data_IF_380031948281
#
_entry.id   IF_380031948281
#
_cell.length_a   1.000
_cell.length_b   1.000
_cell.length_c   1.000
_cell.angle_alpha   90.00
_cell.angle_beta   90.00
_cell.angle_gamma   90.00
#
_symmetry.space_group_name_H-M   'P 1'
#
loop_
_entity.id
_entity.type
_entity.pdbx_description
1 polymer ?
#
# COMPACT_ATOMS: atom_id res chain seq x y z
N UNK A 1 -6.83 -10.49 -0.42
CA UNK A 1 -5.83 -10.22 0.32
C UNK A 1 -4.69 -10.56 -0.90
N UNK A 2 -3.77 -9.58 -0.54
CA UNK A 2 -2.90 -9.19 -1.50
C UNK A 2 -2.01 -10.13 -0.84
N UNK A 3 -1.09 -10.61 -1.89
CA UNK A 3 0.42 -11.14 -1.59
C UNK A 3 1.25 -10.26 -1.82
N UNK A 4 2.46 -9.70 -0.90
CA UNK A 4 2.95 -8.69 -0.57
C UNK A 4 4.10 -8.96 0.32
N UNK A 5 5.55 -9.09 -0.67
CA UNK A 5 6.87 -9.85 0.48
C UNK A 5 7.44 -9.88 -0.14
N UNK A 6 9.13 -9.96 -0.02
CA UNK A 6 10.33 -10.07 -1.04
C UNK A 6 10.82 -11.55 -0.71
N UNK A 7 10.46 -12.36 -1.99
CA UNK A 7 10.62 -13.59 -2.05
C UNK A 7 12.06 -14.23 -2.04
N UNK A 8 12.57 -15.37 -1.72
CA UNK A 8 13.50 -15.40 -1.22
C UNK A 8 14.66 -16.04 -2.73
N UNK A 9 14.24 -15.83 -3.72
CA UNK A 9 14.63 -16.50 -4.84
C UNK A 9 14.91 -14.96 -5.55
N UNK A 10 14.25 -13.72 -4.91
CA UNK A 10 14.86 -12.60 -5.40
C UNK A 10 15.64 -11.94 -5.11
N UNK A 11 16.19 -11.72 -3.64
CA UNK A 11 16.75 -11.48 -2.86
C UNK A 11 17.78 -12.47 -1.61
N UNK A 12 18.32 -13.21 -2.64
CA UNK A 12 19.27 -14.47 -1.90
C UNK A 12 19.97 -14.01 -0.61
N UNK A 13 19.52 -14.16 0.20
CA UNK A 13 19.98 -13.74 2.19
C UNK A 13 19.28 -12.89 2.58
N UNK A 14 19.31 -13.15 3.85
CA UNK A 14 18.37 -12.25 4.81
C UNK A 14 18.82 -10.92 4.59
N UNK A 15 20.19 -10.60 4.73
CA UNK A 15 20.36 -8.89 4.98
C UNK A 15 20.01 -8.47 3.47
N UNK A 16 19.80 -8.76 2.42
CA UNK A 16 19.31 -8.24 1.35
C UNK A 16 18.16 -8.15 1.18
N UNK A 17 17.23 -9.21 1.88
CA UNK A 17 15.51 -8.81 1.92
C UNK A 17 15.00 -7.55 2.92
N UNK A 18 16.06 -7.62 4.11
CA UNK A 18 15.79 -6.85 4.61
C UNK A 18 16.40 -5.35 4.25
N UNK A 19 17.08 -4.85 3.46
CA UNK A 19 17.51 -4.27 2.59
C UNK A 19 16.62 -3.28 1.89
N UNK A 20 16.09 -4.52 1.32
CA UNK A 20 14.90 -4.11 0.08
C UNK A 20 14.03 -3.35 1.05
N UNK A 21 13.10 -4.51 2.05
CA UNK A 21 12.16 -3.75 2.81
C UNK A 21 12.65 -2.95 3.28
N UNK A 22 13.35 -2.56 3.72
CA UNK A 22 13.62 -1.22 4.43
C UNK A 22 14.03 0.47 3.67
N UNK A 23 14.15 0.01 2.07
CA UNK A 23 14.32 0.95 1.20
C UNK A 23 13.08 1.51 0.50
N UNK A 24 11.64 0.18 0.73
CA UNK A 24 10.52 0.63 0.37
C UNK A 24 9.83 0.92 1.54
N UNK A 25 10.32 0.54 2.22
CA UNK A 25 9.22 1.11 3.72
C UNK A 25 9.65 2.51 4.02
N UNK A 26 10.79 3.47 3.54
CA UNK A 26 11.45 4.23 3.54
C UNK A 26 10.68 5.53 2.39
N UNK A 27 10.01 4.84 1.69
CA UNK A 27 9.77 5.70 0.39
C UNK A 27 8.22 6.52 0.45
N UNK A 28 8.13 8.03 0.30
CA UNK A 28 7.40 9.12 1.38
C UNK A 28 6.64 9.66 0.17
N UNK A 29 7.33 9.66 -1.23
CA UNK A 29 6.92 10.21 -2.54
C UNK A 29 7.15 9.20 -3.53
N UNK A 30 5.89 9.90 -4.60
CA UNK A 30 5.72 8.97 -5.88
C UNK A 30 6.88 8.53 -6.22
N UNK A 31 8.08 9.97 -6.22
CA UNK A 31 9.75 10.20 -6.70
C UNK A 31 10.42 8.72 -5.93
N UNK A 32 9.90 8.40 -4.91
CA UNK A 32 10.55 8.02 -3.85
C UNK A 32 10.37 6.23 -4.03
N UNK A 33 8.93 6.11 -4.88
CA UNK A 33 8.52 4.94 -4.88
C UNK A 33 9.32 4.49 -6.06
N UNK A 34 9.60 5.55 -7.12
CA UNK A 34 10.16 5.09 -8.64
C UNK A 34 11.98 4.86 -8.02
N UNK A 35 11.85 5.61 -7.25
CA UNK A 35 13.59 5.39 -7.36
C UNK A 35 14.20 4.26 -6.72
N UNK A 36 12.81 3.57 -5.41
CA UNK A 36 13.58 2.55 -4.84
C UNK A 36 13.11 1.74 -6.02
N UNK A 37 12.03 1.61 -6.76
CA UNK A 37 11.54 0.64 -7.85
C UNK A 37 12.85 0.72 -8.70
N UNK A 38 13.68 1.70 -9.54
CA UNK A 38 15.14 1.61 -10.04
C UNK A 38 15.93 0.73 -9.72
N UNK A 39 16.69 1.21 -7.94
CA UNK A 39 17.13 0.80 -6.88
C UNK A 39 16.94 -1.05 -6.90
N UNK A 40 16.15 -1.59 -6.93
CA UNK A 40 15.67 -2.94 -6.16
C UNK A 40 15.91 -3.82 -7.98
N UNK A 41 15.54 -2.73 -9.21
CA UNK A 41 15.47 -3.31 -10.31
C UNK A 41 16.93 -3.76 -10.82
N UNK A 42 18.09 -2.65 -10.40
CA UNK A 42 19.46 -2.42 -10.62
C UNK A 42 20.01 -3.46 -10.05
N UNK A 43 19.24 -3.63 -8.32
CA UNK A 43 20.53 -5.05 -7.93
C UNK A 43 19.85 -6.41 -8.24
N UNK A 44 18.76 -6.35 -8.25
CA UNK A 44 17.89 -7.49 -8.23
C UNK A 44 17.51 -8.78 -9.35
N UNK A 45 17.46 -7.35 -10.48
CA UNK A 45 17.17 -7.76 -11.56
C UNK A 45 15.00 -7.35 -11.48
N UNK A 46 14.68 -7.65 -13.04
CA UNK A 46 13.13 -7.88 -12.95
C UNK A 46 12.10 -8.10 -11.37
N UNK A 47 11.43 -6.95 -11.04
CA UNK A 47 10.46 -6.89 -9.80
C UNK A 47 9.10 -8.50 -10.02
N UNK A 48 9.40 -9.77 -9.13
CA UNK A 48 8.61 -10.52 -9.01
C UNK A 48 7.16 -9.51 -8.57
N UNK A 49 5.57 -10.17 -9.00
CA UNK A 49 4.52 -10.07 -8.70
C UNK A 49 4.29 -9.70 -7.01
N UNK A 50 5.06 -10.29 -5.84
CA UNK A 50 5.06 -9.94 -4.78
C UNK A 50 5.39 -8.33 -4.33
N UNK A 51 6.78 -8.41 -5.10
CA UNK A 51 7.22 -7.12 -4.52
C UNK A 51 6.74 -6.17 -5.50
N UNK A 52 6.20 -5.63 -6.41
CA UNK A 52 5.39 -4.65 -7.38
C UNK A 52 4.15 -4.54 -6.12
N UNK A 53 3.78 -5.42 -5.65
CA UNK A 53 2.55 -5.12 -4.88
C UNK A 53 3.08 -4.95 -3.54
N UNK A 54 4.22 -5.22 -2.92
CA UNK A 54 5.01 -4.27 -1.88
C UNK A 54 5.04 -2.52 -1.97
N UNK A 55 5.48 -2.28 -3.31
CA UNK A 55 5.99 -0.92 -4.07
C UNK A 55 4.26 -0.24 -4.20
N UNK A 56 3.26 -1.12 -4.82
CA UNK A 56 1.71 -0.70 -4.12
C UNK A 56 0.77 -0.42 -2.88
N UNK A 57 1.83 -1.42 -1.76
CA UNK A 57 1.24 -1.01 -0.74
C UNK A 57 1.51 0.24 -0.01
N UNK A 58 3.02 0.17 -0.33
CA UNK A 58 3.99 1.38 0.20
C UNK A 58 2.70 2.82 -0.45
N UNK A 59 2.37 2.97 -1.43
CA UNK A 59 1.84 4.03 -2.37
C UNK A 59 0.30 3.94 -1.61
N UNK A 60 -0.07 2.98 -1.16
CA UNK A 60 -1.56 2.77 -0.75
C UNK A 60 -1.45 3.58 0.80
N UNK A 61 -0.20 3.28 1.62
CA UNK A 61 0.14 4.05 2.62
C UNK A 61 -0.04 5.38 2.64
N UNK A 62 1.09 5.61 1.40
CA UNK A 62 1.51 7.30 1.56
C UNK A 62 -0.04 7.62 1.13
N UNK A 63 -1.26 7.62 0.34
CA UNK A 63 -2.32 8.21 -0.06
C UNK A 63 -3.21 8.14 1.22
N UNK A 64 -3.35 6.84 2.08
CA UNK A 64 -3.80 6.88 3.56
C UNK A 64 -3.38 7.80 4.43
N UNK A 65 -2.36 8.37 4.52
CA UNK A 65 -1.96 9.25 5.31
C UNK A 65 -2.11 10.52 4.75
N UNK A 66 -1.86 10.92 3.71
CA UNK A 66 -1.97 11.91 2.90
C UNK A 66 -3.89 12.18 3.09
N UNK A 67 -4.80 11.59 3.71
CA UNK A 67 -6.16 11.48 3.92
C UNK A 67 -6.59 11.68 5.37
N UNK A 68 -5.82 11.46 6.24
CA UNK A 68 -5.52 11.20 7.44
C UNK A 68 -6.22 9.87 7.84
N UNK A 69 -6.21 8.84 6.72
CA UNK A 69 -6.71 7.46 7.06
C UNK A 69 -5.03 6.61 8.25
N UNK A 70 -5.69 5.64 9.48
CA UNK A 70 -4.45 4.58 9.78
C UNK A 70 -4.55 3.81 9.50
N UNK A 71 -6.04 3.03 9.21
CA UNK A 71 -5.93 2.14 8.78
C UNK A 71 -6.80 1.37 7.45
N UNK A 72 -6.42 0.52 7.00
CA UNK A 72 -7.50 -0.09 5.80
C UNK A 72 -7.06 -1.42 5.80
N UNK A 73 -7.91 -2.36 6.47
CA UNK A 73 -8.19 -3.37 6.70
C UNK A 73 -9.57 -4.33 5.90
N UNK A 74 -8.95 -5.69 5.53
CA UNK A 74 -10.00 -6.04 4.64
C UNK A 74 -11.01 -6.97 5.96
N UNK A 75 -12.22 -6.79 5.65
CA UNK A 75 -13.26 -7.71 6.58
C UNK A 75 -14.32 -8.05 5.85
N UNK A 76 -14.07 -9.83 5.38
CA UNK A 76 -14.97 -10.47 4.78
C UNK A 76 -14.62 -9.89 3.28
N UNK A 77 -15.84 -9.57 2.74
CA UNK A 77 -16.22 -9.17 1.19
C UNK A 77 -15.62 -7.27 1.38
N UNK A 78 -16.01 -6.69 2.38
CA UNK A 78 -15.30 -5.37 2.70
C UNK A 78 -13.98 -4.68 2.96
N UNK A 79 -14.12 -3.81 2.34
CA UNK A 79 -12.56 -2.98 3.10
C UNK A 79 -13.09 -1.57 3.77
N UNK A 80 -12.81 -1.52 5.27
CA UNK A 80 -13.12 -1.01 6.11
C UNK A 80 -11.53 0.14 6.18
N UNK A 81 -11.84 1.63 6.19
CA UNK A 81 -11.04 2.61 6.52
C UNK A 81 -11.44 3.37 7.68
N UNK A 82 -10.42 3.38 8.65
CA UNK A 82 -10.36 3.98 9.61
C UNK A 82 -8.77 4.95 10.37
N UNK A 83 -9.50 6.15 11.40
CA UNK A 83 -10.02 7.01 10.86
C UNK A 83 -10.85 7.79 9.87
N UNK A 84 -11.83 7.69 9.93
CA UNK A 84 -12.40 8.92 8.75
C UNK A 84 -13.45 9.67 8.96
N UNK A 85 -13.45 10.87 9.07
CA UNK A 85 -14.34 12.25 9.18
C UNK A 85 -14.99 12.73 7.77
N UNK A 86 -16.16 12.45 7.69
CA UNK A 86 -16.92 13.23 6.46
C UNK A 86 -18.12 13.62 6.87
N UNK A 87 -18.16 14.97 5.87
CA UNK A 87 -19.15 15.81 5.61
C UNK A 87 -20.20 15.19 5.13
N UNK A 88 -21.45 15.60 5.60
CA UNK A 88 -23.12 15.10 4.95
C UNK A 88 -23.12 14.86 3.53
N UNK A 89 -22.31 15.86 2.66
CA UNK A 89 -22.35 16.08 0.95
C UNK A 89 -21.45 15.04 0.59
N UNK A 90 -20.03 14.09 1.84
CA UNK A 90 -19.33 12.97 1.13
C UNK A 90 -19.83 12.33 1.72
N UNK A 91 -20.81 12.24 2.95
CA UNK A 91 -20.83 10.46 2.72
C UNK A 91 -22.24 10.16 1.71
N UNK A 92 -23.40 11.19 1.29
CA UNK A 92 -23.79 11.47 0.08
C UNK A 92 -23.55 10.90 -0.93
N UNK A 93 -22.29 11.64 -1.13
CA UNK A 93 -21.26 11.04 -2.55
C UNK A 93 -20.91 9.55 -2.30
N UNK A 94 -20.61 9.33 -1.42
CA UNK A 94 -20.07 7.82 -0.71
C UNK A 94 -21.16 7.05 -1.35
N UNK A 95 -22.31 6.74 -0.66
CA UNK A 95 -23.75 6.41 -0.76
C UNK A 95 -24.02 5.87 -2.33
N UNK A 96 -24.09 7.33 -3.45
CA UNK A 96 -24.43 7.19 -4.12
C UNK A 96 -23.35 6.44 -5.55
N UNK A 97 -22.29 6.59 -5.20
CA UNK A 97 -20.78 6.13 -6.00
C UNK A 97 -20.69 4.56 -5.84
N UNK A 98 -21.16 4.15 -3.98
CA UNK A 98 -20.66 2.77 -3.58
C UNK A 98 -21.74 2.55 -3.02
N UNK A 99 -22.83 1.83 -3.36
CA UNK A 99 -23.92 1.61 -2.81
C UNK A 99 -23.46 0.81 -2.02
N UNK A 100 -24.17 -0.04 -1.11
CA UNK A 100 -23.44 -0.92 0.04
C UNK A 100 -22.66 -0.44 1.33
N UNK A 101 -21.76 0.46 0.80
CA UNK A 101 -21.12 1.87 1.91
C UNK A 101 -21.70 1.86 3.25
N UNK A 102 -21.15 1.02 4.41
CA UNK A 102 -21.35 1.27 5.40
C UNK A 102 -20.30 2.40 6.51
N UNK A 103 -21.54 3.74 6.80
CA UNK A 103 -20.78 4.56 7.85
C UNK A 103 -20.52 4.13 9.45
N UNK A 104 -19.43 3.89 10.24
CA UNK A 104 -20.03 3.14 11.45
C UNK A 104 -19.62 4.61 11.95
N UNK A 105 -19.96 4.90 12.79
CA UNK A 105 -19.76 6.39 13.97
C UNK A 105 -18.76 5.63 15.12
#
# INVERSE_FOLDING_TARGET
>A
PVDAHVPHDYAPGERLRLQAYRSIASANSEEDIKAVREELVDRYGKLPEPVENLLLVAGLRMLARACAVGEVVLQGNNIRFAPVELRESQELRLKRLYPGSVIKA
#
